data_IF_389183151470
#
_entry.id   IF_389183151470
#
_cell.length_a   1.000
_cell.length_b   1.000
_cell.length_c   1.000
_cell.angle_alpha   90.00
_cell.angle_beta   90.00
_cell.angle_gamma   90.00
#
_symmetry.space_group_name_H-M   'P 1'
#
loop_
_entity.id
_entity.type
_entity.pdbx_description
1 polymer ?
#
# COMPACT_ATOMS: atom_id res chain seq x y z
N UNK A 1 14.11 11.70 22.84
CA UNK A 1 13.47 10.80 22.54
C UNK A 1 13.74 10.15 20.62
N UNK A 2 14.31 9.08 21.13
CA UNK A 2 14.55 8.57 19.76
C UNK A 2 13.41 7.61 19.05
N UNK A 3 12.70 8.52 18.03
CA UNK A 3 11.93 7.39 17.55
C UNK A 3 12.15 6.49 16.46
N UNK A 4 12.38 5.02 17.10
CA UNK A 4 12.56 3.94 16.05
C UNK A 4 11.65 3.52 15.10
N UNK A 5 12.37 3.30 14.13
CA UNK A 5 11.04 3.20 12.87
C UNK A 5 11.66 1.63 13.11
N UNK A 6 10.30 1.08 12.59
CA UNK A 6 10.08 -0.78 12.56
C UNK A 6 9.47 -0.68 11.08
N UNK A 7 10.59 -1.39 9.77
CA UNK A 7 9.74 -1.92 8.33
C UNK A 7 9.04 -3.03 9.17
N UNK A 8 7.86 -3.89 8.27
CA UNK A 8 7.57 -4.71 8.52
C UNK A 8 7.09 -5.30 7.30
N UNK A 9 6.73 -6.56 6.70
CA UNK A 9 6.31 -7.20 5.49
C UNK A 9 4.80 -7.58 6.18
N UNK A 10 4.16 -7.57 4.85
CA UNK A 10 2.51 -7.96 5.53
C UNK A 10 1.74 -8.32 4.05
N UNK A 11 1.09 -9.71 4.43
CA UNK A 11 0.10 -9.65 3.64
C UNK A 11 -1.24 -8.92 3.97
N UNK A 12 -2.06 -9.07 2.74
CA UNK A 12 -3.82 -8.76 3.44
C UNK A 12 -4.75 -9.21 2.25
N UNK A 13 -5.87 -9.47 2.61
CA UNK A 13 -7.04 -10.01 2.08
C UNK A 13 -8.02 -9.09 2.47
N UNK A 14 -8.81 -8.47 1.35
CA UNK A 14 -9.92 -8.09 1.30
C UNK A 14 -11.23 -9.12 0.22
N UNK A 15 -11.87 -9.18 1.15
CA UNK A 15 -12.95 -9.96 0.37
C UNK A 15 -14.34 -9.03 0.23
N UNK A 16 -14.79 -8.98 -0.98
CA UNK A 16 -15.97 -8.38 -0.94
C UNK A 16 -17.51 -9.22 -1.28
N UNK A 17 -18.50 -8.69 -0.86
CA UNK A 17 -20.01 -9.34 -0.93
C UNK A 17 -19.81 -9.53 -2.36
N UNK A 18 -19.94 -9.19 -3.18
CA UNK A 18 -19.92 -10.01 -4.63
C UNK A 18 -19.02 -11.19 -4.88
N UNK A 19 -17.75 -11.73 -4.00
CA UNK A 19 -17.27 -12.82 -3.71
C UNK A 19 -15.98 -12.47 -4.46
N UNK A 20 -15.71 -11.08 -5.26
CA UNK A 20 -14.23 -10.52 -5.14
C UNK A 20 -13.33 -10.54 -4.08
N UNK A 21 -12.28 -10.52 -4.54
CA UNK A 21 -10.91 -10.37 -3.52
C UNK A 21 -9.57 -9.77 -3.93
N UNK A 22 -9.36 -8.84 -3.20
CA UNK A 22 -8.13 -7.99 -3.28
C UNK A 22 -7.45 -8.59 -2.87
N UNK A 23 -6.12 -9.24 -3.04
CA UNK A 23 -4.74 -9.97 -2.02
C UNK A 23 -4.00 -9.25 -2.52
N UNK A 24 -3.60 -8.86 -1.16
CA UNK A 24 -1.75 -8.29 -1.29
C UNK A 24 -0.66 -8.50 -0.47
N UNK A 25 0.52 -7.94 -0.82
CA UNK A 25 1.37 -7.84 -0.23
C UNK A 25 1.58 -6.28 -0.04
N UNK A 26 2.44 -6.03 1.42
CA UNK A 26 3.13 -4.71 1.62
C UNK A 26 4.17 -4.19 2.51
N UNK A 27 4.88 -3.64 2.21
CA UNK A 27 5.86 -3.36 3.43
C UNK A 27 5.61 -2.23 3.63
N UNK A 28 5.47 -1.87 5.13
CA UNK A 28 5.20 -0.25 5.67
C UNK A 28 5.91 -0.50 7.58
N UNK A 29 5.74 1.18 7.37
CA UNK A 29 6.95 1.73 8.17
C UNK A 29 5.56 1.76 9.90
N UNK A 30 5.93 1.57 10.90
CA UNK A 30 5.23 1.57 12.24
C UNK A 30 6.50 2.44 13.30
N UNK A 31 5.80 2.85 14.37
CA UNK A 31 6.86 3.27 15.36
C UNK A 31 7.28 1.73 16.13
N UNK A 32 8.15 1.65 16.98
CA UNK A 32 8.53 0.85 17.66
C UNK A 32 7.96 0.75 18.93
N UNK A 33 6.96 1.61 19.34
CA UNK A 33 6.23 1.66 20.48
C UNK A 33 4.71 1.23 20.16
N UNK A 34 4.56 1.43 18.71
CA UNK A 34 3.28 1.09 18.31
C UNK A 34 3.30 0.66 16.52
N UNK A 35 3.25 -0.47 16.93
CA UNK A 35 3.49 -1.58 15.75
C UNK A 35 2.07 -1.87 15.29
N UNK A 36 1.26 -1.77 15.77
CA UNK A 36 -0.15 -2.24 14.98
C UNK A 36 -0.67 -0.86 14.31
N UNK A 37 -0.16 0.43 14.62
CA UNK A 37 -0.29 1.55 13.26
C UNK A 37 0.65 1.86 12.26
N UNK A 38 0.49 1.13 11.20
CA UNK A 38 1.32 1.22 9.89
C UNK A 38 1.21 2.33 9.34
N UNK A 39 1.82 3.66 9.53
CA UNK A 39 1.86 4.76 9.13
C UNK A 39 2.16 5.06 7.67
N UNK A 40 2.70 4.50 7.36
CA UNK A 40 3.71 4.87 5.90
C UNK A 40 3.33 3.45 4.89
N UNK A 41 2.90 3.12 3.84
CA UNK A 41 2.76 1.59 3.11
C UNK A 41 3.72 2.38 1.80
N UNK A 42 5.30 1.56 2.36
CA UNK A 42 6.18 2.37 0.98
C UNK A 42 6.39 1.22 -0.46
N UNK A 43 5.36 0.07 -0.02
CA UNK A 43 5.13 -0.93 -1.89
C UNK A 43 4.48 -1.81 -1.54
N UNK A 44 3.40 -1.75 -1.93
CA UNK A 44 2.21 -3.24 -2.30
C UNK A 44 2.42 -3.69 -3.79
N UNK A 45 1.90 -4.52 -3.45
CA UNK A 45 1.12 -5.20 -4.70
C UNK A 45 0.01 -6.21 -4.59
N UNK A 46 -1.07 -5.45 -5.24
CA UNK A 46 -2.22 -6.25 -5.29
C UNK A 46 -2.29 -6.59 -6.45
N UNK A 47 -3.35 -7.59 -6.39
CA UNK A 47 -4.34 -8.47 -7.49
C UNK A 47 -5.51 -8.53 -7.25
N UNK A 48 -6.43 -8.28 -7.52
CA UNK A 48 -7.89 -8.56 -7.92
C UNK A 48 -8.61 -9.54 -8.37
N UNK A 49 -9.18 -10.40 -7.57
CA UNK A 49 -9.50 -12.15 -8.20
C UNK A 49 -11.56 -12.21 -8.14
N UNK A 50 -11.48 -12.85 -9.46
CA UNK A 50 -12.66 -13.16 -9.44
C UNK A 50 -13.79 -14.44 -8.38
N UNK A 51 -15.01 -14.06 -8.48
CA UNK A 51 -14.93 -15.13 -7.09
C UNK A 51 -14.94 -16.53 -7.37
N UNK A 52 -14.42 -17.13 -8.40
CA UNK A 52 -13.39 -18.65 -8.81
C UNK A 52 -12.14 -18.45 -8.32
N UNK A 53 -11.28 -17.07 -8.38
CA UNK A 53 -10.02 -16.97 -7.96
C UNK A 53 -9.04 -16.88 -8.87
N UNK A 54 -9.73 -16.31 -10.09
CA UNK A 54 -9.12 -16.23 -11.31
C UNK A 54 -8.47 -14.62 -11.09
N UNK A 55 -7.48 -14.32 -11.87
CA UNK A 55 -6.69 -13.29 -11.57
C UNK A 55 -7.32 -12.01 -12.78
N UNK A 56 -7.69 -10.71 -12.04
CA UNK A 56 -8.19 -9.71 -12.93
C UNK A 56 -7.33 -8.62 -13.49
N UNK A 57 -6.42 -8.17 -12.62
CA UNK A 57 -6.02 -7.00 -12.95
C UNK A 57 -5.03 -7.26 -11.45
N UNK A 58 -3.72 -6.32 -11.63
CA UNK A 58 -2.78 -6.18 -11.14
C UNK A 58 -2.43 -4.69 -10.14
N UNK A 59 -2.05 -4.20 -9.28
CA UNK A 59 -1.93 -2.99 -8.80
C UNK A 59 -0.63 -2.84 -8.51
N UNK A 60 0.00 -1.78 -8.46
CA UNK A 60 1.90 -1.43 -8.50
C UNK A 60 1.96 -0.24 -8.03
N UNK A 61 1.68 0.82 -7.66
CA UNK A 61 1.53 2.22 -7.04
C UNK A 61 0.31 2.42 -6.24
N UNK A 62 0.98 2.37 -4.97
CA UNK A 62 0.38 2.56 -3.83
C UNK A 62 0.73 3.59 -2.79
N UNK A 63 -0.48 3.82 -1.98
CA UNK A 63 -0.22 5.00 -0.84
C UNK A 63 -0.94 4.24 0.09
N UNK A 64 -0.84 4.81 1.37
CA UNK A 64 -1.54 4.53 2.40
C UNK A 64 -1.40 4.26 3.66
N UNK A 65 -2.27 3.66 4.59
CA UNK A 65 -1.59 3.55 6.13
C UNK A 65 -3.21 2.26 6.36
N UNK A 66 -2.74 1.90 7.54
CA UNK A 66 -3.95 0.99 8.11
C UNK A 66 -3.30 0.73 9.67
N UNK A 67 -3.79 -0.17 10.40
CA UNK A 67 -4.00 -0.42 11.44
C UNK A 67 -3.71 -2.24 11.35
N UNK A 68 -3.24 -3.39 12.31
CA UNK A 68 -3.21 -4.31 11.76
C UNK A 68 -4.51 -5.43 12.64
N UNK A 69 -5.02 -5.07 14.03
CA UNK A 69 -5.63 -5.56 14.79
C UNK A 69 -7.06 -5.04 14.11
N UNK A 70 -7.73 -3.33 13.78
CA UNK A 70 -9.02 -3.17 13.01
C UNK A 70 -8.93 -2.61 11.76
N UNK A 71 -10.15 -3.03 11.34
CA UNK A 71 -9.96 -2.27 9.69
C UNK A 71 -9.78 -0.72 9.59
N UNK A 72 -9.49 -0.11 10.65
CA UNK A 72 -9.08 1.00 10.05
C UNK A 72 -7.88 0.94 9.38
N UNK A 73 -8.01 1.27 7.86
CA UNK A 73 -7.52 1.11 6.77
C UNK A 73 -7.81 2.10 5.75
N UNK A 74 -6.08 3.26 5.15
CA UNK A 74 -6.72 3.62 3.93
C UNK A 74 -5.90 3.49 2.77
N UNK A 75 -5.99 2.69 1.89
CA UNK A 75 -5.28 1.77 0.94
C UNK A 75 -5.72 2.32 -0.45
N UNK A 76 -5.33 2.44 -0.96
CA UNK A 76 -5.11 2.95 -2.32
C UNK A 76 -4.46 2.27 -3.42
N UNK A 77 -4.42 1.72 -4.88
CA UNK A 77 -3.45 1.69 -5.66
C UNK A 77 -4.05 1.56 -7.28
N UNK A 78 -3.70 2.06 -7.85
CA UNK A 78 -3.58 2.03 -9.21
C UNK A 78 -2.61 1.14 -10.23
N UNK A 79 -3.08 0.36 -11.76
CA UNK A 79 -2.57 -0.25 -12.32
C UNK A 79 -2.14 0.60 -13.23
N UNK A 80 -0.69 0.69 -13.01
CA UNK A 80 0.56 1.36 -13.85
C UNK A 80 -0.13 2.08 -15.28
N UNK A 81 -0.44 1.13 -15.95
CA UNK A 81 -0.54 1.31 -17.50
C UNK A 81 -2.80 1.06 -18.05
N UNK A 82 -2.66 0.63 -16.96
CA UNK A 82 -4.61 1.07 -17.74
C UNK A 82 -5.57 1.94 -16.59
N UNK A 83 -5.07 2.42 -16.12
CA UNK A 83 -5.36 3.95 -15.18
C UNK A 83 -6.96 3.04 -13.92
N UNK A 84 -6.58 1.78 -14.03
CA UNK A 84 -7.53 0.96 -13.20
C UNK A 84 -6.99 1.02 -12.05
N UNK A 85 -8.23 1.95 -10.57
CA UNK A 85 -7.89 1.47 -9.28
C UNK A 85 -8.56 0.42 -8.37
N UNK A 86 -7.71 0.83 -6.89
CA UNK A 86 -8.99 -0.31 -6.04
C UNK A 86 -8.95 1.21 -4.93
N UNK A 87 -9.48 0.75 -4.03
CA UNK A 87 -9.91 2.53 -2.82
C UNK A 87 -10.42 1.33 -1.96
N UNK A 88 -9.79 1.47 -0.62
CA UNK A 88 -9.95 0.88 0.91
C UNK A 88 -9.66 1.54 1.91
N UNK A 89 -11.20 2.74 2.32
CA UNK A 89 -10.68 3.72 3.14
C UNK A 89 -11.65 3.58 4.24
N UNK A 90 -12.04 3.30 5.38
CA UNK A 90 -12.38 3.57 6.31
C UNK A 90 -13.04 4.24 6.86
N UNK A 91 -12.41 5.42 6.18
CA UNK A 91 -13.31 7.06 6.81
C UNK A 91 -14.49 7.53 5.99
N UNK A 92 -14.65 6.92 4.55
CA UNK A 92 -16.14 7.13 4.19
C UNK A 92 -16.74 5.60 4.20
N UNK A 93 -16.31 5.02 4.66
CA UNK A 93 -17.12 3.38 4.16
C UNK A 93 -16.99 3.11 3.02
N UNK A 94 -15.54 3.31 2.46
CA UNK A 94 -15.72 2.97 1.03
C UNK A 94 -14.49 1.76 0.87
N UNK A 95 -15.14 0.94 0.09
CA UNK A 95 -14.26 -0.24 -0.60
C UNK A 95 -14.60 -0.24 -2.24
N UNK A 96 -14.36 -0.21 -3.08
CA UNK A 96 -13.86 -0.38 -4.23
C UNK A 96 -12.90 -1.12 -5.40
N UNK A 97 -13.09 -1.75 -6.84
CA UNK A 97 -11.98 -1.67 -7.84
C UNK A 97 -13.03 -1.07 -8.86
N UNK A 98 -12.24 -0.16 -9.37
CA UNK A 98 -12.89 0.15 -10.48
C UNK A 98 -12.06 -0.26 -11.68
N UNK A 99 -12.32 -0.89 -13.41
CA UNK A 99 -11.64 -1.02 -14.51
C UNK A 99 -11.98 0.43 -15.68
N UNK A 100 -11.21 0.71 -15.83
CA UNK A 100 -10.93 1.84 -16.27
C UNK A 100 -10.87 1.66 -18.13
N UNK A 101 -10.82 0.26 -18.56
CA UNK A 101 -10.65 -0.41 -19.78
C UNK A 101 -12.06 -0.24 -20.07
N UNK A 102 -12.88 -0.33 -19.23
CA UNK A 102 -14.40 -0.77 -19.86
C UNK A 102 -15.09 0.76 -18.87
N UNK A 103 -14.57 0.97 -18.46
CA UNK A 103 -15.33 2.31 -17.80
C UNK A 103 -16.42 1.75 -16.15
N UNK A 104 -16.17 0.44 -15.83
CA UNK A 104 -17.23 -0.05 -15.12
C UNK A 104 -16.70 -0.57 -13.47
N UNK A 105 -17.22 0.03 -12.51
CA UNK A 105 -17.10 -0.90 -10.97
C UNK A 105 -17.00 -2.38 -11.41
N UNK A 106 -15.53 -3.11 -10.70
CA UNK A 106 -15.98 -4.32 -10.83
C UNK A 106 -16.77 -4.86 -9.86
N UNK A 107 -16.36 -3.93 -8.58
CA UNK A 107 -17.02 -4.27 -7.05
C UNK A 107 -16.88 -3.69 -6.47
N UNK A 108 -17.85 -3.14 -6.07
CA UNK A 108 -17.79 -2.24 -4.17
C UNK A 108 -18.71 -2.27 -3.06
N UNK A 109 -18.12 -2.23 -1.96
CA UNK A 109 -18.82 -2.52 -0.68
C UNK A 109 -18.18 -2.78 0.39
N UNK A 110 -17.94 -1.85 1.86
CA UNK A 110 -17.36 -1.81 2.71
C UNK A 110 -17.84 -2.96 3.56
N UNK A 111 -16.89 -3.75 4.22
CA UNK A 111 -17.02 -4.77 4.98
C UNK A 111 -15.56 -5.37 5.37
N UNK A 112 -15.90 -4.09 6.75
CA UNK A 112 -14.65 -4.49 7.62
C UNK A 112 -14.31 -6.09 8.36
N UNK A 113 -15.65 -6.58 8.65
CA UNK A 113 -15.27 -7.52 8.84
C UNK A 113 -14.67 -8.83 7.92
N UNK A 114 -14.38 -8.58 6.68
CA UNK A 114 -13.59 -9.23 5.29
C UNK A 114 -12.72 -8.98 5.36
N UNK A 115 -11.90 -7.81 6.17
CA UNK A 115 -10.39 -7.71 6.31
C UNK A 115 -9.58 -8.53 6.65
N UNK A 116 -8.25 -9.17 6.22
CA UNK A 116 -7.45 -9.87 7.03
C UNK A 116 -6.47 -9.25 6.79
N UNK A 117 -5.27 -9.41 8.00
CA UNK A 117 -3.92 -8.62 8.03
C UNK A 117 -3.07 -9.96 8.29
N UNK A 118 -1.73 -10.55 8.00
CA UNK A 118 -0.88 -10.90 8.16
C UNK A 118 0.52 -10.51 8.52
N UNK A 119 1.30 -10.39 9.36
CA UNK A 119 2.37 -9.97 9.54
C UNK A 119 3.91 -11.03 8.71
N UNK A 120 4.30 -10.85 7.94
CA UNK A 120 5.52 -11.83 7.27
C UNK A 120 6.72 -11.63 7.29
N UNK A 121 7.57 -12.95 7.44
CA UNK A 121 8.63 -12.51 7.52
C UNK A 121 9.42 -11.76 6.58
N UNK A 122 10.45 -10.92 6.95
CA UNK A 122 11.27 -10.08 5.64
C UNK A 122 12.39 -11.26 5.45
N UNK A 123 12.23 -10.91 4.01
CA UNK A 123 12.80 -11.62 3.50
C UNK A 123 14.85 -10.79 3.51
N UNK A 124 15.81 -11.53 3.53
CA UNK A 124 17.18 -10.75 3.47
C UNK A 124 16.93 -9.75 2.66
N UNK A 125 16.47 -9.77 1.43
CA UNK A 125 16.90 -9.17 0.09
C UNK A 125 15.93 -7.73 0.39
N UNK A 126 14.83 -7.47 1.44
CA UNK A 126 13.72 -6.45 1.24
C UNK A 126 14.46 -5.53 2.58
N UNK A 127 15.55 -6.17 3.72
CA UNK A 127 16.21 -5.75 4.11
C UNK A 127 16.90 -4.44 3.68
N UNK A 128 17.07 -3.94 2.61
CA UNK A 128 18.10 -3.01 1.59
C UNK A 128 17.53 -1.70 0.61
N UNK A 129 16.63 -1.30 1.97
CA UNK A 129 16.23 0.17 1.11
C UNK A 129 15.95 1.17 2.13
N UNK A 130 17.06 1.85 2.62
CA UNK A 130 17.41 2.70 3.04
C UNK A 130 18.19 3.97 1.73
N UNK A 131 17.69 4.32 0.84
CA UNK A 131 18.36 5.12 0.20
C UNK A 131 19.15 5.87 1.27
N UNK A 132 20.42 6.07 1.22
CA UNK A 132 21.26 6.89 2.00
C UNK A 132 21.21 8.04 1.25
N UNK A 133 20.36 9.20 1.86
CA UNK A 133 20.90 10.24 1.06
C UNK A 133 22.16 10.70 1.04
N UNK A 134 22.73 10.39 -0.27
CA UNK A 134 24.44 10.43 -0.18
C UNK A 134 23.94 12.02 -0.38
N UNK A 135 24.89 12.48 0.65
CA UNK A 135 25.41 14.42 0.72
C UNK A 135 26.17 14.86 -0.37
N UNK A 136 25.65 14.27 -1.42
CA UNK A 136 27.05 14.83 -2.75
C UNK A 136 25.74 15.97 -3.74
N UNK A 137 24.69 16.28 -3.40
CA UNK A 137 23.95 17.32 -4.05
C UNK A 137 24.05 18.44 -3.46
N UNK A 138 24.58 18.79 -2.16
CA UNK A 138 24.80 19.94 -1.69
C UNK A 138 25.50 20.77 -1.98
N UNK A 139 26.61 20.03 -3.06
CA UNK A 139 27.70 21.13 -3.41
C UNK A 139 27.28 21.63 -4.68
N UNK A 140 26.72 21.24 -5.50
CA UNK A 140 26.34 21.80 -7.25
C UNK A 140 25.54 23.13 -6.73
N UNK A 141 24.98 23.60 -5.71
CA UNK A 141 24.26 24.64 -5.43
C UNK A 141 24.71 26.45 -4.86
N UNK A 142 26.33 25.84 -4.73
CA UNK A 142 26.98 26.46 -4.08
C UNK A 142 27.58 28.01 -5.14
N UNK A 143 28.59 27.27 -6.33
CA UNK A 143 28.88 27.72 -7.30
C UNK A 143 28.15 28.87 -8.60
N UNK A 144 27.07 28.55 -8.69
CA UNK A 144 26.51 29.91 -9.14
C UNK A 144 25.61 31.30 -9.07
N UNK A 145 26.70 31.35 -7.31
CA UNK A 145 26.00 32.49 -7.31
C UNK A 145 27.62 33.65 -7.36
N UNK A 146 28.47 33.37 -7.87
CA UNK A 146 29.62 34.08 -7.69
C UNK A 146 30.52 34.35 -9.02
N UNK A 147 29.41 34.31 -10.17
CA UNK A 147 29.77 35.22 -11.43
C UNK A 147 28.52 36.63 -11.90
N UNK A 148 29.03 37.47 -11.77
CA UNK A 148 28.29 38.72 -11.82
C UNK A 148 28.83 39.86 -11.77
#
# INVERSE_FOLDING_TARGET
MTLRLRTSHYRFVYAFASGHELVGTMIGDSYGGQSDYVFNVRSLRAIALTPQGNLMMSFDEVFGQFTRTTAETILSGSHSQKESFFSINSRNDEACIYDAATEQWVTSGWLPGRWTIEELPLLPSMMSSVPACSKRLASVWSQRAMIA
#
